data_IF_532921051907
#
_entry.id   IF_532921051907
#
_cell.length_a   1.000
_cell.length_b   1.000
_cell.length_c   1.000
_cell.angle_alpha   90.00
_cell.angle_beta   90.00
_cell.angle_gamma   90.00
#
_symmetry.space_group_name_H-M   'P 1'
#
loop_
_entity.id
_entity.type
_entity.pdbx_description
1 polymer ?
#
# COMPACT_ATOMS: atom_id res chain seq x y z
N UNK A 1 9.98 -29.08 1.41
CA UNK A 1 10.43 -27.94 0.94
C UNK A 1 9.27 -27.14 1.22
N UNK A 2 9.75 -26.34 2.18
CA UNK A 2 8.80 -25.17 2.72
C UNK A 2 10.09 -23.95 3.20
N UNK A 3 9.88 -23.34 2.42
CA UNK A 3 10.67 -21.65 2.50
C UNK A 3 9.49 -20.62 2.99
N UNK A 4 9.62 -20.53 4.14
CA UNK A 4 8.83 -19.28 5.35
C UNK A 4 10.02 -18.13 4.67
N UNK A 5 9.94 -17.72 3.95
CA UNK A 5 10.03 -16.30 3.91
C UNK A 5 8.85 -15.26 4.81
N UNK A 6 8.93 -14.05 5.28
CA UNK A 6 8.13 -13.29 5.70
C UNK A 6 7.23 -13.39 6.85
N UNK A 7 8.10 -13.45 7.67
CA UNK A 7 7.67 -13.45 8.97
C UNK A 7 7.61 -12.27 9.91
N UNK A 8 6.99 -11.58 10.56
CA UNK A 8 7.53 -10.38 11.17
C UNK A 8 7.51 -9.03 10.88
N UNK A 9 6.27 -8.29 11.13
CA UNK A 9 6.18 -6.55 11.36
C UNK A 9 6.91 -5.80 10.57
N UNK A 10 7.07 -5.50 9.65
CA UNK A 10 7.25 -4.59 8.67
C UNK A 10 6.24 -3.26 8.80
N UNK A 11 6.99 -2.08 9.39
CA UNK A 11 6.43 -0.82 9.58
C UNK A 11 6.16 -0.59 7.71
N UNK A 12 5.29 -0.02 6.89
CA UNK A 12 5.72 0.70 5.54
C UNK A 12 6.35 1.85 6.03
N UNK A 13 7.60 1.56 5.59
CA UNK A 13 8.84 2.43 5.29
C UNK A 13 8.48 3.10 4.25
N UNK A 14 7.62 4.35 4.08
CA UNK A 14 7.08 5.00 3.42
C UNK A 14 8.22 6.30 2.69
N UNK A 15 8.77 5.87 1.73
CA UNK A 15 9.87 6.66 0.65
C UNK A 15 9.02 7.81 -0.18
N UNK A 16 9.03 9.03 -0.54
CA UNK A 16 8.71 9.52 -1.54
C UNK A 16 7.33 9.71 -1.38
N UNK A 17 6.51 10.51 -0.43
CA UNK A 17 5.07 10.89 0.45
C UNK A 17 4.43 11.88 -0.41
N UNK A 18 4.07 11.68 -1.83
CA UNK A 18 2.68 12.82 -2.09
C UNK A 18 1.88 13.19 -2.03
N UNK A 19 1.36 13.68 -1.36
CA UNK A 19 -0.20 14.27 -0.95
C UNK A 19 -1.05 15.34 -2.13
N UNK A 20 -1.57 15.22 -2.65
CA UNK A 20 -2.34 15.88 -3.67
C UNK A 20 -3.70 16.39 -3.11
N UNK A 21 -4.50 17.13 -2.24
CA UNK A 21 -5.51 17.49 -1.61
C UNK A 21 -6.24 17.56 -2.58
N UNK A 22 -6.18 18.17 -3.28
CA UNK A 22 -6.57 18.96 -4.81
C UNK A 22 -7.48 17.67 -5.44
N UNK A 23 -6.59 17.06 -5.97
CA UNK A 23 -7.24 16.05 -6.81
C UNK A 23 -7.31 14.22 -5.85
N UNK A 24 -7.29 14.17 -4.20
CA UNK A 24 -7.85 13.49 -4.10
C UNK A 24 -6.59 11.98 -3.94
N UNK A 25 -5.16 12.55 -3.89
CA UNK A 25 -4.48 11.49 -4.97
C UNK A 25 -3.39 11.53 -3.67
N UNK A 26 -2.42 10.22 -3.48
CA UNK A 26 -1.90 9.95 -2.45
C UNK A 26 -0.81 9.03 -3.13
N UNK A 27 0.18 9.33 -3.24
CA UNK A 27 1.43 8.44 -3.74
C UNK A 27 2.86 8.06 -2.74
N UNK A 28 2.84 6.52 -2.65
CA UNK A 28 3.71 6.44 -1.61
C UNK A 28 4.83 5.09 -2.38
N UNK A 29 6.16 5.30 -1.95
CA UNK A 29 7.12 3.83 -2.02
C UNK A 29 7.13 3.28 -0.91
N UNK A 30 7.26 1.73 -0.78
CA UNK A 30 7.35 0.63 0.29
C UNK A 30 8.81 0.14 -0.01
N UNK A 31 9.90 0.23 0.84
CA UNK A 31 10.89 0.11 0.47
C UNK A 31 10.79 -1.44 1.44
N UNK A 32 11.28 -2.10 0.73
CA UNK A 32 11.73 -3.81 1.10
C UNK A 32 13.46 -3.37 2.04
N UNK A 33 13.30 -4.15 3.24
CA UNK A 33 15.01 -3.58 3.70
C UNK A 33 16.03 -4.41 2.88
N UNK A 34 15.71 -5.87 2.96
CA UNK A 34 16.61 -6.57 3.19
C UNK A 34 17.36 -6.76 1.91
N UNK A 35 16.49 -6.39 0.82
CA UNK A 35 16.95 -6.04 -0.63
C UNK A 35 16.67 -5.06 -1.85
N UNK A 36 16.22 -3.97 -0.90
CA UNK A 36 15.69 -2.73 -1.64
C UNK A 36 14.76 -2.29 -2.63
N UNK A 37 13.78 -3.40 -2.78
CA UNK A 37 12.73 -3.52 -3.77
C UNK A 37 11.50 -2.78 -3.29
N UNK A 38 11.39 -1.62 -4.56
CA UNK A 38 10.21 -0.71 -4.11
C UNK A 38 8.95 -1.58 -4.67
N UNK A 39 8.14 -0.62 -3.84
CA UNK A 39 7.16 -1.22 -4.78
C UNK A 39 6.40 0.01 -4.45
N UNK A 40 5.60 0.57 -5.52
CA UNK A 40 4.82 2.08 -5.27
C UNK A 40 3.39 1.59 -4.89
N UNK A 41 2.02 2.19 -4.46
CA UNK A 41 1.24 2.73 -4.04
C UNK A 41 0.61 3.96 -4.10
N UNK A 42 -0.72 3.42 -5.33
CA UNK A 42 -1.21 4.80 -5.49
C UNK A 42 -2.48 5.05 -4.68
N UNK A 43 -2.92 6.01 -4.46
CA UNK A 43 -4.45 5.69 -3.49
C UNK A 43 -4.94 6.99 -4.01
N UNK A 44 -6.44 6.86 -4.15
CA UNK A 44 -7.18 7.82 -5.25
C UNK A 44 -8.69 7.94 -4.32
N UNK A 45 -8.90 8.80 -3.99
CA UNK A 45 -10.18 9.58 -2.88
C UNK A 45 -10.99 10.17 -3.99
N UNK A 46 -12.31 9.46 -4.24
CA UNK A 46 -13.07 10.67 -4.72
C UNK A 46 -14.46 10.36 -3.87
N UNK A 47 -15.30 11.74 -4.20
CA UNK A 47 -16.58 11.78 -3.28
C UNK A 47 -17.77 11.00 -4.41
N UNK A 48 -18.33 10.25 -3.82
CA UNK A 48 -19.49 9.70 -4.32
C UNK A 48 -20.70 9.81 -3.35
N UNK A 49 -21.05 11.17 -3.47
CA UNK A 49 -22.57 11.44 -2.57
C UNK A 49 -22.23 11.61 -1.18
N UNK A 50 -23.15 10.77 -0.29
CA UNK A 50 -22.49 10.71 0.79
C UNK A 50 -21.54 10.05 1.44
N UNK A 51 -20.71 9.16 0.45
CA UNK A 51 -19.57 8.32 0.52
C UNK A 51 -18.80 8.39 0.13
N UNK A 52 -17.53 8.29 0.24
CA UNK A 52 -16.58 8.52 -0.94
C UNK A 52 -15.77 7.19 -0.97
N UNK A 53 -15.26 7.14 -2.27
CA UNK A 53 -14.58 5.57 -3.06
C UNK A 53 -13.32 5.87 -2.80
N UNK A 54 -12.29 4.69 -1.89
CA UNK A 54 -11.09 4.65 -2.21
C UNK A 54 -10.56 3.62 -2.97
N UNK A 55 -10.14 3.72 -3.99
CA UNK A 55 -9.00 3.38 -5.12
C UNK A 55 -7.81 3.15 -4.55
N UNK A 56 -7.40 1.97 -4.37
CA UNK A 56 -6.10 1.51 -4.07
C UNK A 56 -5.37 0.52 -4.75
N UNK A 57 -3.73 1.04 -5.59
CA UNK A 57 -3.25 0.13 -6.41
C UNK A 57 -1.52 0.27 -5.85
N UNK A 58 -0.92 -0.95 -5.80
CA UNK A 58 -0.03 -1.65 -5.60
C UNK A 58 0.85 -1.85 -6.79
N UNK A 59 1.96 -1.84 -7.00
CA UNK A 59 2.91 -2.67 -8.09
C UNK A 59 3.95 -2.32 -7.56
N UNK A 60 4.81 -3.49 -8.12
CA UNK A 60 6.27 -3.98 -8.14
C UNK A 60 6.92 -3.07 -9.05
N UNK A 61 8.29 -2.40 -8.78
CA UNK A 61 8.67 -1.87 -10.13
C UNK A 61 10.13 -3.10 -10.48
N UNK A 62 10.14 -3.74 -9.92
CA UNK A 62 11.14 -4.94 -9.86
C UNK A 62 10.07 -6.29 -10.72
N UNK A 63 10.04 -6.32 -12.20
CA UNK A 63 9.62 -7.35 -12.67
C UNK A 63 9.57 -8.84 -12.00
N UNK A 64 8.51 -9.23 -11.64
CA UNK A 64 8.64 -10.91 -11.73
C UNK A 64 7.31 -11.16 -11.24
N UNK A 65 6.86 -12.10 -10.68
CA UNK A 65 5.82 -12.79 -9.53
C UNK A 65 5.82 -11.78 -8.51
N UNK A 66 5.01 -10.97 -7.79
CA UNK A 66 5.30 -10.72 -6.29
C UNK A 66 4.53 -11.61 -5.35
N UNK A 67 4.38 -12.47 -5.70
CA UNK A 67 3.94 -13.94 -4.64
C UNK A 67 2.52 -13.60 -3.87
N UNK A 68 2.20 -12.55 -4.59
CA UNK A 68 0.98 -11.47 -3.66
C UNK A 68 1.16 -10.69 -2.57
N UNK A 69 2.20 -10.01 -2.28
CA UNK A 69 3.10 -9.49 -1.40
C UNK A 69 1.65 -8.22 -1.98
N UNK A 70 1.92 -7.18 -3.41
CA UNK A 70 1.15 -6.07 -3.28
C UNK A 70 -0.65 -6.44 -2.87
N UNK A 71 -0.84 -7.60 -3.08
CA UNK A 71 -2.27 -7.70 -2.59
C UNK A 71 -2.55 -7.95 -0.92
N UNK A 72 -1.54 -8.35 -0.56
CA UNK A 72 -0.99 -8.29 0.72
C UNK A 72 -1.09 -7.23 1.55
N UNK A 73 -0.11 -6.19 1.41
CA UNK A 73 -0.33 -4.76 1.06
C UNK A 73 -1.29 -4.18 1.45
N UNK A 74 -2.56 -3.93 0.06
CA UNK A 74 -3.50 -3.44 0.67
C UNK A 74 -4.67 -3.84 1.41
N UNK A 75 -4.67 -5.03 1.55
CA UNK A 75 -4.90 -5.75 2.60
C UNK A 75 -5.19 -5.30 3.95
N UNK A 76 -3.56 -5.18 4.66
CA UNK A 76 -3.06 -4.33 5.32
C UNK A 76 -3.48 -3.05 5.50
N UNK A 77 -3.56 -2.14 4.52
CA UNK A 77 -3.79 -0.66 4.25
C UNK A 77 -5.50 -0.48 5.20
N UNK A 78 -5.88 -1.68 4.16
CA UNK A 78 -7.55 -1.62 4.50
C UNK A 78 -7.75 -1.59 6.05
N UNK A 79 -7.07 -2.56 6.65
CA UNK A 79 -7.20 -3.13 7.63
C UNK A 79 -7.17 -1.99 8.93
N UNK A 80 -6.11 -1.27 8.68
CA UNK A 80 -5.54 0.33 9.35
C UNK A 80 -6.21 1.35 9.35
N UNK A 81 -6.86 1.51 8.00
CA UNK A 81 -7.93 2.17 7.89
C UNK A 81 -8.95 2.08 8.11
N UNK A 82 -9.75 0.91 8.38
CA UNK A 82 -11.23 0.75 9.16
C UNK A 82 -10.74 1.03 10.75
N UNK A 83 -9.64 0.63 11.37
CA UNK A 83 -9.38 0.60 12.97
C UNK A 83 -9.30 2.83 13.19
N UNK A 84 -9.07 3.38 12.06
CA UNK A 84 -9.12 4.88 12.03
C UNK A 84 -10.24 5.46 11.79
N UNK A 85 -11.27 5.00 11.37
CA UNK A 85 -12.64 5.42 10.50
C UNK A 85 -13.40 4.77 11.92
N UNK A 86 -12.92 3.82 12.58
CA UNK A 86 -13.99 3.30 13.68
C UNK A 86 -13.82 3.87 15.07
N UNK A 87 -13.14 4.82 15.28
CA UNK A 87 -12.00 5.56 16.46
C UNK A 87 -12.55 6.91 16.17
#
# INVERSE_FOLDING_TARGET
MRRSYYSHLFTIKIKELVIDADTGIVEATDTTPWFGFQDDVVIRITDAGSKRLVDIRSKSRIGGSDLGKNAERIRRFIKELDKILES
#
